data_IF_431662732558
#
_entry.id   IF_431662732558
#
_cell.length_a   1.000
_cell.length_b   1.000
_cell.length_c   1.000
_cell.angle_alpha   90.00
_cell.angle_beta   90.00
_cell.angle_gamma   90.00
#
_symmetry.space_group_name_H-M   'P 1'
#
loop_
_entity.id
_entity.type
_entity.pdbx_description
1 polymer ?
#
# COMPACT_ATOMS: atom_id res chain seq x y z
N UNK A 1 13.75 2.45 6.48
CA UNK A 1 13.58 1.19 7.17
C UNK A 1 14.00 1.47 8.49
N UNK A 2 13.36 0.58 9.10
CA UNK A 2 13.37 0.57 10.84
C UNK A 2 13.37 -0.80 11.80
N UNK A 3 14.26 -0.54 12.37
CA UNK A 3 14.68 -1.61 13.45
C UNK A 3 14.11 -1.48 14.44
N UNK A 4 13.23 -2.54 14.94
CA UNK A 4 12.68 -2.30 16.58
C UNK A 4 13.35 -3.49 17.52
N UNK A 5 13.46 -3.37 18.67
CA UNK A 5 13.99 -4.20 19.68
C UNK A 5 13.34 -4.03 20.92
N UNK A 6 12.63 -5.27 21.42
CA UNK A 6 11.50 -5.30 22.33
C UNK A 6 11.15 -6.47 22.93
N UNK A 7 10.20 -6.97 24.05
CA UNK A 7 9.92 -7.54 24.62
C UNK A 7 8.72 -8.54 24.21
N UNK A 8 8.23 -9.31 24.21
CA UNK A 8 6.29 -9.90 24.51
C UNK A 8 6.94 -10.04 26.51
N UNK A 9 5.94 -9.48 27.02
CA UNK A 9 5.09 -9.77 28.44
C UNK A 9 4.57 -11.07 28.36
N UNK A 10 3.59 -11.01 27.64
CA UNK A 10 2.64 -12.12 27.87
C UNK A 10 1.80 -12.43 26.13
N UNK A 11 1.46 -13.02 26.22
CA UNK A 11 0.66 -13.21 24.70
C UNK A 11 -0.35 -12.08 24.17
N UNK A 12 -0.62 -11.18 24.91
CA UNK A 12 -1.30 -9.49 24.63
C UNK A 12 -0.30 -8.54 24.64
N UNK A 13 0.76 -8.34 25.19
CA UNK A 13 1.28 -7.26 25.59
C UNK A 13 3.03 -7.15 24.81
N UNK A 14 3.45 -6.49 23.79
CA UNK A 14 4.90 -6.03 23.43
C UNK A 14 5.37 -4.84 24.00
N UNK A 15 6.19 -4.55 24.31
CA UNK A 15 6.92 -3.09 24.26
C UNK A 15 8.26 -3.41 23.68
N UNK A 16 8.88 -2.28 23.24
CA UNK A 16 10.31 -2.37 22.18
C UNK A 16 10.68 -0.55 21.98
N UNK A 17 11.83 -0.91 21.38
CA UNK A 17 12.61 0.63 21.29
C UNK A 17 12.54 0.71 19.48
N UNK A 18 12.34 1.41 18.66
CA UNK A 18 12.71 1.18 17.83
C UNK A 18 13.31 2.34 16.88
N UNK A 19 14.39 2.38 15.92
CA UNK A 19 15.46 3.12 15.40
C UNK A 19 14.79 2.93 13.80
N UNK A 20 15.17 4.14 13.09
CA UNK A 20 15.39 3.78 11.49
C UNK A 20 15.84 5.20 10.73
N UNK A 21 15.51 5.31 9.45
CA UNK A 21 15.17 6.11 8.83
C UNK A 21 14.35 6.17 7.79
N UNK A 22 13.61 7.65 7.81
CA UNK A 22 12.38 7.87 6.63
C UNK A 22 13.32 9.26 5.87
N UNK A 23 13.30 8.46 4.68
CA UNK A 23 13.73 9.90 3.30
C UNK A 23 12.24 10.33 3.10
N UNK A 24 12.41 11.78 3.12
CA UNK A 24 11.80 12.96 2.55
C UNK A 24 11.86 12.90 1.15
N UNK A 25 10.98 12.83 -0.01
CA UNK A 25 11.16 12.63 -1.39
C UNK A 25 11.16 14.27 -1.79
N UNK A 26 9.53 15.26 -1.05
CA UNK A 26 9.76 16.31 -1.71
C UNK A 26 10.74 16.98 -1.51
N UNK A 27 11.20 16.92 -0.48
CA UNK A 27 12.57 18.62 -0.44
C UNK A 27 13.85 17.59 -0.56
N UNK A 28 14.98 17.92 -1.15
CA UNK A 28 16.24 17.56 -1.11
C UNK A 28 16.81 16.83 -0.36
N UNK A 29 16.26 15.48 -0.27
CA UNK A 29 16.69 14.16 0.46
C UNK A 29 17.48 14.59 1.62
N UNK A 30 16.38 15.00 2.64
CA UNK A 30 16.35 15.00 4.05
C UNK A 30 16.16 13.58 4.81
N UNK A 31 17.03 13.43 5.43
CA UNK A 31 16.63 11.77 6.23
C UNK A 31 16.46 12.41 7.46
N UNK A 32 15.07 11.67 7.87
CA UNK A 32 14.45 11.58 9.60
C UNK A 32 14.79 10.53 10.15
N UNK A 33 15.12 10.80 11.73
CA UNK A 33 15.60 9.62 12.00
C UNK A 33 15.09 9.44 13.36
N UNK A 34 14.32 8.18 13.16
CA UNK A 34 13.08 8.10 14.27
C UNK A 34 13.79 7.58 15.08
N UNK A 35 13.86 7.92 17.04
CA UNK A 35 13.43 7.34 18.32
C UNK A 35 12.88 7.04 18.95
N UNK A 36 12.43 5.61 18.76
CA UNK A 36 10.77 5.58 19.22
C UNK A 36 10.15 4.53 20.17
N UNK A 37 9.68 4.45 21.27
CA UNK A 37 9.15 3.31 22.04
C UNK A 37 7.85 2.82 21.33
N UNK A 38 7.61 1.67 21.47
CA UNK A 38 6.18 0.96 20.60
C UNK A 38 5.84 0.27 22.10
N UNK A 39 4.30 0.59 21.76
CA UNK A 39 3.82 -0.64 23.09
C UNK A 39 2.78 -1.25 21.78
N UNK A 40 2.39 -2.20 22.00
CA UNK A 40 1.77 -3.13 21.62
C UNK A 40 0.62 -4.28 22.01
N UNK A 41 -0.70 -4.02 22.11
CA UNK A 41 -1.71 -4.66 23.01
C UNK A 41 -2.27 -5.36 21.76
N UNK A 42 -2.12 -6.91 21.81
CA UNK A 42 -2.42 -7.81 21.22
C UNK A 42 -3.55 -8.95 21.71
N UNK A 43 -4.67 -8.96 20.25
CA UNK A 43 -5.83 -10.02 20.70
C UNK A 43 -5.51 -11.46 19.88
N UNK A 44 -5.22 -12.16 20.24
CA UNK A 44 -5.02 -13.21 19.93
C UNK A 44 -5.91 -14.20 19.66
N UNK A 45 -6.21 -14.64 18.68
CA UNK A 45 -7.25 -15.64 17.91
C UNK A 45 -7.19 -17.11 18.70
N UNK A 46 -7.97 -17.80 18.99
CA UNK A 46 -8.14 -19.44 19.33
C UNK A 46 -7.54 -20.17 18.46
N UNK A 47 -7.68 -20.04 17.62
CA UNK A 47 -7.66 -20.80 16.20
C UNK A 47 -7.06 -20.28 14.94
N UNK A 48 -6.07 -18.69 15.14
CA UNK A 48 -5.88 -17.89 13.81
C UNK A 48 -4.81 -18.21 14.06
N UNK A 49 -3.92 -17.89 12.60
CA UNK A 49 -2.07 -17.63 12.49
C UNK A 49 -2.59 -15.64 12.24
N UNK A 50 -3.83 -15.20 12.35
CA UNK A 50 -3.93 -13.98 12.53
C UNK A 50 -4.14 -13.11 13.85
N UNK A 51 -3.15 -12.11 14.32
CA UNK A 51 -3.25 -11.77 15.96
C UNK A 51 -3.77 -10.55 15.63
N UNK A 52 -4.78 -9.39 15.76
CA UNK A 52 -5.45 -8.22 15.70
C UNK A 52 -4.38 -7.74 16.52
N UNK A 53 -3.75 -6.49 16.63
CA UNK A 53 -3.52 -5.42 17.95
C UNK A 53 -3.61 -4.13 17.22
N UNK A 54 -3.24 -3.71 18.53
CA UNK A 54 -3.12 -1.86 18.31
C UNK A 54 -1.67 -1.79 18.25
N UNK A 55 -1.05 -0.79 17.91
CA UNK A 55 0.32 -0.27 17.98
C UNK A 55 0.43 1.02 18.58
N UNK A 56 0.84 1.68 19.94
CA UNK A 56 0.99 3.11 20.24
C UNK A 56 2.61 3.20 20.15
N UNK A 57 2.82 4.18 19.40
CA UNK A 57 4.16 4.97 19.39
C UNK A 57 4.36 5.87 19.95
N UNK A 58 5.59 6.40 20.18
CA UNK A 58 5.55 8.01 20.83
C UNK A 58 7.40 7.71 20.44
N UNK A 59 8.04 8.90 20.19
CA UNK A 59 8.98 9.43 20.22
C UNK A 59 9.67 10.80 19.33
N UNK A 60 10.92 10.70 19.15
CA UNK A 60 11.56 11.80 18.68
C UNK A 60 12.09 11.73 17.25
N UNK A 61 12.21 12.51 16.66
CA UNK A 61 12.38 12.31 14.71
C UNK A 61 13.34 13.31 15.17
N UNK A 62 14.99 12.77 14.77
CA UNK A 62 16.21 13.53 14.51
C UNK A 62 16.27 14.17 13.21
N UNK A 63 16.20 15.77 12.32
CA UNK A 63 16.13 16.06 11.11
C UNK A 63 17.48 15.92 10.78
N UNK A 64 18.57 15.51 9.62
CA UNK A 64 19.44 15.28 9.38
C UNK A 64 19.97 16.22 8.21
N UNK A 65 18.86 17.17 8.02
CA UNK A 65 18.97 18.25 7.23
C UNK A 65 19.74 19.36 8.37
N UNK A 66 20.96 19.92 7.27
CA UNK A 66 21.43 21.31 7.86
C UNK A 66 20.73 22.27 7.39
N UNK A 67 21.10 23.15 9.01
CA UNK A 67 19.96 24.86 8.34
C UNK A 67 20.16 25.46 6.84
N UNK A 68 19.12 25.72 6.67
CA UNK A 68 18.50 26.24 5.36
C UNK A 68 19.03 27.65 5.24
N UNK A 69 20.07 28.42 4.59
CA UNK A 69 19.94 29.69 4.04
C UNK A 69 18.72 30.23 2.72
N UNK A 70 18.13 30.89 3.27
CA UNK A 70 16.94 31.21 2.77
C UNK A 70 17.44 32.88 2.86
N UNK A 71 17.41 33.38 1.51
CA UNK A 71 17.46 34.53 0.90
C UNK A 71 16.22 35.84 0.78
N UNK A 72 16.11 35.71 2.00
CA UNK A 72 14.84 37.43 2.03
C UNK A 72 15.60 38.60 1.09
N UNK A 73 15.26 39.02 0.25
CA UNK A 73 15.52 39.93 -0.45
C UNK A 73 17.28 39.98 -0.55
N UNK A 74 17.71 41.47 0.45
CA UNK A 74 19.12 41.53 0.24
C UNK A 74 20.27 40.87 1.63
N UNK A 75 18.96 40.30 2.61
CA UNK A 75 19.52 39.59 3.53
C UNK A 75 19.93 38.38 3.60
N UNK A 76 20.72 37.13 4.00
CA UNK A 76 20.46 35.61 3.83
C UNK A 76 20.34 35.80 5.49
N UNK A 77 19.22 34.57 5.45
CA UNK A 77 18.61 34.28 6.97
C UNK A 77 18.87 32.95 7.04
N UNK A 78 19.29 32.02 7.84
CA UNK A 78 19.70 30.96 8.44
C UNK A 78 18.35 30.69 8.92
N UNK A 79 17.85 29.67 8.40
CA UNK A 79 16.53 28.72 9.17
C UNK A 79 16.82 27.38 9.64
N UNK A 80 17.38 27.40 11.00
CA UNK A 80 17.25 25.92 11.56
C UNK A 80 16.10 25.06 11.50
N UNK A 81 16.28 24.02 10.92
CA UNK A 81 15.00 22.98 10.52
C UNK A 81 14.94 21.90 11.85
N UNK A 82 13.45 22.07 12.38
CA UNK A 82 13.19 21.42 13.45
C UNK A 82 13.23 20.09 13.76
N UNK A 83 13.46 19.46 14.84
CA UNK A 83 13.47 18.22 15.36
C UNK A 83 11.58 17.83 15.74
N UNK A 84 11.53 16.84 15.45
CA UNK A 84 9.58 16.25 15.89
C UNK A 84 9.94 15.21 17.08
N UNK A 85 8.23 15.59 17.54
CA UNK A 85 8.29 14.68 18.60
C UNK A 85 6.96 13.79 18.13
N UNK A 86 7.32 12.46 17.91
CA UNK A 86 5.66 11.77 17.14
C UNK A 86 5.04 11.43 17.98
N UNK A 87 4.09 11.14 17.55
CA UNK A 87 2.78 9.92 18.50
C UNK A 87 2.01 9.56 17.40
N UNK A 88 1.85 8.18 17.31
CA UNK A 88 1.67 7.45 16.44
C UNK A 88 0.36 6.14 17.17
N UNK A 89 -0.87 6.22 16.57
CA UNK A 89 -2.03 5.08 16.93
C UNK A 89 -2.28 4.36 15.55
N UNK A 90 -2.02 2.83 15.54
CA UNK A 90 -1.89 2.13 14.39
C UNK A 90 -2.12 0.83 14.79
N UNK A 91 -3.89 0.56 14.66
CA UNK A 91 -4.35 -0.81 14.17
C UNK A 91 -2.95 -1.69 13.39
N UNK A 92 -3.37 -2.73 14.11
CA UNK A 92 -1.95 -3.80 13.07
C UNK A 92 -2.62 -5.27 13.56
N UNK A 93 -1.90 -6.00 11.79
CA UNK A 93 -2.34 -7.36 12.37
C UNK A 93 -1.21 -8.35 12.12
N UNK A 94 -0.97 -9.11 13.19
CA UNK A 94 0.13 -10.03 12.82
C UNK A 94 0.02 -11.11 12.29
N UNK A 95 0.84 -11.61 11.26
CA UNK A 95 0.04 -13.22 10.39
C UNK A 95 1.88 -14.01 10.73
N UNK A 96 1.54 -15.10 11.64
CA UNK A 96 2.15 -15.83 11.93
C UNK A 96 2.84 -16.67 10.77
N UNK A 97 3.92 -16.54 9.89
CA UNK A 97 4.77 -17.05 9.24
C UNK A 97 5.39 -18.56 9.40
N UNK A 98 5.70 -18.76 10.61
CA UNK A 98 6.78 -19.60 11.22
C UNK A 98 6.04 -19.68 12.64
N UNK A 99 7.13 -20.30 13.69
CA UNK A 99 7.00 -20.78 14.90
C UNK A 99 7.77 -19.52 15.58
N UNK A 100 8.78 -18.59 14.89
CA UNK A 100 9.64 -17.90 15.07
C UNK A 100 9.57 -16.24 14.27
N UNK A 101 8.53 -15.98 13.55
CA UNK A 101 8.25 -15.35 12.48
C UNK A 101 7.13 -14.60 12.36
N UNK A 102 6.23 -13.85 12.40
CA UNK A 102 5.29 -12.89 12.13
C UNK A 102 5.51 -11.92 11.27
N UNK A 103 4.72 -11.95 10.41
CA UNK A 103 4.60 -10.56 8.95
C UNK A 103 3.61 -9.83 9.85
N UNK A 104 3.87 -8.16 9.98
CA UNK A 104 3.22 -7.47 10.52
C UNK A 104 2.42 -6.39 9.20
N UNK A 105 1.53 -5.81 9.46
CA UNK A 105 0.63 -4.96 8.87
C UNK A 105 -0.29 -4.56 9.53
N UNK A 106 0.21 -3.04 9.20
CA UNK A 106 -0.70 -2.05 10.62
C UNK A 106 -0.73 -0.51 9.05
N UNK A 107 -2.00 0.24 9.63
CA UNK A 107 -2.37 1.08 8.64
C UNK A 107 -2.62 2.35 9.95
N UNK A 108 -2.70 3.61 10.02
CA UNK A 108 -2.26 4.40 10.75
C UNK A 108 -2.32 5.77 11.30
N UNK A 109 -2.50 6.88 12.31
CA UNK A 109 -2.28 8.03 11.93
C UNK A 109 -0.97 7.89 13.09
N UNK A 110 -0.27 9.17 12.19
CA UNK A 110 1.35 9.65 12.84
C UNK A 110 0.71 11.17 12.81
N UNK A 111 0.92 11.70 14.19
CA UNK A 111 1.15 13.18 14.33
C UNK A 111 2.65 13.49 14.82
N UNK A 112 3.45 14.39 14.53
CA UNK A 112 4.60 15.53 14.40
C UNK A 112 4.32 16.65 14.86
N UNK A 113 4.61 16.84 16.14
CA UNK A 113 4.98 18.30 16.32
C UNK A 113 6.64 18.83 16.75
N UNK A 114 6.66 19.69 16.00
CA UNK A 114 7.83 20.44 16.08
C UNK A 114 8.57 20.83 17.09
N UNK A 115 9.75 20.56 17.09
CA UNK A 115 10.62 21.28 18.79
C UNK A 115 10.66 22.65 18.67
N UNK A 116 9.88 23.52 17.48
CA UNK A 116 10.62 24.71 17.75
C UNK A 116 9.19 25.30 16.86
N UNK A 117 8.67 27.04 17.74
CA UNK A 117 7.62 27.05 17.89
C UNK A 117 7.16 27.77 15.92
N UNK A 118 8.33 28.15 15.31
CA UNK A 118 7.81 28.79 14.20
C UNK A 118 7.67 27.70 13.08
N UNK A 119 7.03 26.27 13.45
CA UNK A 119 6.78 25.37 12.47
C UNK A 119 5.72 24.83 13.05
N UNK A 120 4.61 24.41 11.91
CA UNK A 120 3.36 23.74 12.51
C UNK A 120 3.19 22.06 12.42
N UNK A 121 2.63 22.42 13.24
CA UNK A 121 2.72 20.22 13.56
C UNK A 121 2.01 20.13 12.16
N UNK A 122 1.81 18.69 11.89
CA UNK A 122 1.19 18.17 10.94
C UNK A 122 0.65 16.23 11.30
N UNK A 123 0.30 16.12 10.43
CA UNK A 123 -0.21 14.34 10.63
C UNK A 123 0.17 13.73 9.43
N UNK A 124 0.15 12.36 9.11
CA UNK A 124 0.73 11.72 7.81
C UNK A 124 -0.14 10.54 8.25
N UNK A 125 -0.88 9.99 7.39
CA UNK A 125 -1.78 8.34 7.40
C UNK A 125 -0.21 7.67 7.05
N UNK A 126 0.05 6.49 7.91
CA UNK A 126 0.87 5.60 7.59
C UNK A 126 0.85 4.21 7.32
N UNK A 127 1.37 3.76 6.25
CA UNK A 127 1.20 2.64 6.20
C UNK A 127 2.66 1.21 7.07
N UNK A 128 2.33 0.92 7.63
CA UNK A 128 3.34 -0.23 8.18
C UNK A 128 3.64 -1.89 7.93
N UNK A 129 4.91 -2.03 7.04
CA UNK A 129 5.04 -3.36 6.80
C UNK A 129 6.20 -3.99 7.49
N UNK A 130 6.52 -4.87 8.10
CA UNK A 130 7.51 -5.52 9.09
C UNK A 130 7.25 -6.75 9.11
N UNK A 131 8.69 -7.53 9.47
CA UNK A 131 9.15 -8.84 9.81
C UNK A 131 9.09 -8.90 11.17
N UNK A 132 8.46 -9.50 12.05
CA UNK A 132 9.17 -9.81 13.44
C UNK A 132 9.75 -11.14 13.86
N UNK A 133 10.97 -10.95 14.59
CA UNK A 133 11.73 -11.92 14.95
C UNK A 133 11.59 -12.65 16.11
N UNK A 134 11.40 -13.78 16.47
CA UNK A 134 10.91 -14.07 17.71
C UNK A 134 11.31 -15.08 18.43
N UNK A 135 11.27 -15.38 19.81
CA UNK A 135 11.89 -16.55 20.33
C UNK A 135 10.33 -17.58 20.31
N UNK A 136 10.28 -18.91 19.80
CA UNK A 136 9.30 -19.40 19.66
C UNK A 136 8.12 -19.69 20.91
N UNK A 137 7.45 -19.11 21.87
CA UNK A 137 6.74 -19.39 22.48
C UNK A 137 5.42 -20.15 22.38
N UNK A 138 4.93 -20.16 21.18
CA UNK A 138 3.61 -20.68 20.61
C UNK A 138 3.31 -22.23 20.26
N UNK A 139 1.98 -22.85 20.85
CA UNK A 139 2.39 -24.24 19.91
C UNK A 139 1.86 -24.15 18.25
N UNK A 140 2.30 -25.09 17.94
CA UNK A 140 2.66 -25.64 16.73
C UNK A 140 0.60 -25.06 15.91
N UNK A 141 0.23 -24.26 15.88
CA UNK A 141 -1.09 -23.59 15.06
C UNK A 141 -0.58 -23.54 13.84
N UNK A 142 -0.13 -25.16 13.37
CA UNK A 142 0.14 -24.93 11.73
C UNK A 142 -1.74 -24.63 10.86
N UNK A 143 -1.63 -23.96 9.97
CA UNK A 143 -3.17 -24.63 9.37
C UNK A 143 -3.60 -25.65 8.56
N UNK A 144 -4.55 -26.13 9.33
CA UNK A 144 -4.78 -27.54 8.58
C UNK A 144 -4.79 -27.37 7.09
N UNK A 145 -4.24 -28.56 6.55
CA UNK A 145 -4.39 -28.41 4.86
C UNK A 145 -5.97 -28.37 4.93
N UNK A 146 -6.23 -27.23 3.39
CA UNK A 146 -7.57 -26.95 2.58
C UNK A 146 -8.44 -28.72 2.74
N UNK A 147 -9.45 -28.49 3.00
CA UNK A 147 -10.45 -29.50 2.82
C UNK A 147 -11.31 -29.56 1.58
N UNK A 148 -10.92 -28.36 0.75
CA UNK A 148 -11.43 -28.39 -0.61
C UNK A 148 -10.14 -27.86 -1.94
N UNK A 149 -9.89 -28.63 -2.89
CA UNK A 149 -9.16 -28.23 -3.92
C UNK A 149 -9.78 -27.16 -4.96
N UNK A 150 -11.35 -26.59 -4.72
CA UNK A 150 -11.79 -25.96 -5.72
C UNK A 150 -12.92 -25.05 -5.05
N UNK A 151 -13.49 -24.28 -5.39
CA UNK A 151 -14.41 -23.12 -4.87
C UNK A 151 -14.33 -21.96 -5.44
N UNK A 152 -15.50 -21.40 -4.99
CA UNK A 152 -15.43 -19.69 -5.13
C UNK A 152 -14.69 -18.79 -4.04
N UNK A 153 -13.51 -17.72 -4.49
CA UNK A 153 -12.30 -16.58 -4.05
C UNK A 153 -13.07 -15.33 -3.85
N UNK A 154 -13.03 -14.66 -2.89
CA UNK A 154 -13.55 -13.23 -3.15
C UNK A 154 -11.44 -13.01 -2.57
N UNK A 155 -10.81 -11.88 -3.41
CA UNK A 155 -9.88 -11.41 -3.12
C UNK A 155 -9.70 -10.19 -3.12
N UNK A 156 -9.61 -8.91 -2.08
CA UNK A 156 -9.53 -7.77 -2.72
C UNK A 156 -7.71 -7.23 -2.11
N UNK A 157 -7.50 -6.42 -2.81
CA UNK A 157 -6.07 -5.94 -2.86
C UNK A 157 -6.21 -4.48 -2.62
N UNK A 158 -5.39 -3.95 -1.77
CA UNK A 158 -4.94 -2.46 -1.83
C UNK A 158 -3.72 -2.07 -2.24
N UNK A 159 -2.94 -1.33 -2.59
CA UNK A 159 -1.43 -0.99 -2.84
C UNK A 159 -1.23 0.25 -3.50
N UNK A 160 0.35 0.60 -3.64
CA UNK A 160 0.33 1.37 -4.22
C UNK A 160 1.04 1.55 -5.66
N UNK A 161 1.31 2.36 -6.48
CA UNK A 161 1.47 2.75 -7.93
C UNK A 161 2.94 3.39 -8.12
N UNK A 162 3.55 3.08 -8.50
CA UNK A 162 4.76 4.36 -8.85
C UNK A 162 5.07 4.34 -10.73
N UNK A 163 5.01 5.31 -10.79
CA UNK A 163 4.83 5.75 -13.05
C UNK A 163 6.33 6.37 -12.98
N UNK A 164 6.46 7.03 -14.30
CA UNK A 164 7.91 7.94 -14.30
C UNK A 164 7.46 8.93 -14.67
N UNK A 165 5.79 8.94 -14.77
CA UNK A 165 5.23 10.56 -15.16
C UNK A 165 4.63 10.87 -13.85
N UNK A 166 4.71 10.18 -12.70
CA UNK A 166 3.69 10.64 -11.59
C UNK A 166 4.65 10.21 -10.12
N UNK A 167 4.41 10.59 -9.40
CA UNK A 167 5.55 10.01 -8.51
C UNK A 167 4.75 8.63 -7.91
N UNK A 168 3.51 9.02 -7.08
CA UNK A 168 2.85 7.76 -6.52
C UNK A 168 1.55 7.64 -6.44
N UNK A 169 0.42 6.94 -6.49
CA UNK A 169 -0.78 6.89 -6.69
C UNK A 169 -1.40 5.40 -5.90
N UNK A 170 -2.26 5.79 -4.96
CA UNK A 170 -3.14 4.61 -4.50
C UNK A 170 -4.12 3.74 -5.04
N UNK A 171 -3.94 2.88 -4.82
CA UNK A 171 -4.75 1.74 -5.75
C UNK A 171 -5.78 0.54 -4.74
N UNK A 172 -7.10 0.18 -5.62
CA UNK A 172 -7.36 -0.52 -4.44
C UNK A 172 -8.46 -1.79 -5.81
N UNK A 173 -8.34 -2.96 -5.54
CA UNK A 173 -8.91 -4.26 -6.57
C UNK A 173 -9.77 -4.85 -5.97
N UNK A 174 -10.83 -5.55 -5.96
CA UNK A 174 -11.76 -6.39 -5.95
C UNK A 174 -11.93 -7.60 -7.08
N UNK A 175 -11.41 -8.89 -6.43
CA UNK A 175 -11.73 -9.93 -7.61
C UNK A 175 -13.07 -11.20 -6.98
N UNK A 176 -14.01 -11.59 -7.92
CA UNK A 176 -14.47 -12.78 -7.40
C UNK A 176 -13.42 -13.74 -8.91
N UNK A 177 -13.15 -14.94 -7.79
CA UNK A 177 -12.28 -15.57 -8.67
C UNK A 177 -12.77 -16.92 -8.48
N UNK A 178 -13.03 -18.07 -9.52
CA UNK A 178 -12.79 -19.52 -9.91
C UNK A 178 -11.30 -20.25 -9.04
N UNK A 179 -11.46 -20.58 -7.81
CA UNK A 179 -10.36 -21.56 -8.03
C UNK A 179 -10.41 -23.24 -8.74
N UNK A 180 -10.06 -23.68 -9.84
CA UNK A 180 -10.15 -24.72 -10.58
C UNK A 180 -9.19 -25.32 -9.97
N UNK A 181 -8.06 -25.59 -8.71
CA UNK A 181 -7.60 -26.56 -8.39
C UNK A 181 -6.51 -26.05 -7.40
N UNK A 182 -5.95 -26.06 -6.36
CA UNK A 182 -4.92 -25.93 -5.56
C UNK A 182 -4.09 -25.06 -5.79
N UNK A 183 -3.22 -24.68 -7.47
CA UNK A 183 -2.67 -24.02 -7.80
C UNK A 183 -3.31 -22.96 -8.72
N UNK A 184 -4.29 -23.18 -9.16
CA UNK A 184 -4.76 -22.30 -10.46
C UNK A 184 -6.73 -21.93 -9.66
N UNK A 185 -6.30 -20.36 -10.03
CA UNK A 185 -7.61 -19.60 -9.74
C UNK A 185 -7.63 -18.70 -10.95
N UNK A 186 -9.17 -18.13 -11.39
CA UNK A 186 -9.40 -17.29 -12.21
C UNK A 186 -10.75 -16.69 -12.21
N UNK A 187 -10.84 -15.14 -12.60
CA UNK A 187 -11.86 -14.69 -12.22
C UNK A 187 -12.04 -13.36 -12.96
N UNK A 188 -12.76 -12.54 -12.16
CA UNK A 188 -12.93 -11.28 -12.74
C UNK A 188 -12.93 -10.22 -12.02
N UNK A 189 -12.63 -8.72 -12.18
CA UNK A 189 -12.66 -8.23 -11.18
C UNK A 189 -12.92 -6.44 -11.52
N UNK A 190 -12.99 -5.56 -10.57
CA UNK A 190 -12.79 -4.29 -10.86
C UNK A 190 -11.98 -3.54 -9.59
N UNK A 191 -11.63 -2.39 -9.95
CA UNK A 191 -10.79 -1.54 -8.98
C UNK A 191 -10.81 0.01 -9.49
N UNK A 192 -9.81 0.77 -8.41
CA UNK A 192 -10.15 2.22 -8.67
C UNK A 192 -8.23 2.34 -8.08
N UNK A 193 -8.09 3.61 -9.24
CA UNK A 193 -7.21 4.22 -8.61
C UNK A 193 -7.11 5.50 -8.95
N UNK A 194 -6.89 6.37 -7.79
CA UNK A 194 -6.41 8.16 -7.74
C UNK A 194 -5.11 8.57 -7.91
N UNK A 195 -4.85 9.17 -8.97
CA UNK A 195 -3.23 9.87 -9.34
C UNK A 195 -3.09 11.02 -9.65
N UNK A 196 -2.54 11.86 -8.94
CA UNK A 196 -2.33 13.07 -9.23
C UNK A 196 -1.16 12.87 -10.06
N UNK A 197 -1.18 13.62 -11.08
CA UNK A 197 0.31 13.59 -12.29
C UNK A 197 0.82 14.89 -11.43
N UNK A 198 1.87 14.64 -11.30
CA UNK A 198 3.47 15.62 -10.90
C UNK A 198 4.00 16.66 -11.88
N UNK A 199 3.59 18.14 -12.72
CA UNK A 199 4.47 18.78 -12.62
C UNK A 199 5.48 19.29 -11.89
N UNK A 200 6.85 19.12 -11.98
CA UNK A 200 7.60 19.64 -10.60
C UNK A 200 7.08 21.71 -10.44
N UNK A 201 6.77 21.88 -11.82
CA UNK A 201 6.84 23.31 -12.33
C UNK A 201 5.66 24.38 -12.10
N UNK A 202 4.28 22.89 -11.91
CA UNK A 202 3.22 23.57 -11.91
C UNK A 202 2.08 23.06 -11.05
N UNK A 203 1.67 23.63 -9.85
CA UNK A 203 0.92 23.68 -8.66
C UNK A 203 -0.86 22.94 -10.00
N UNK A 204 -1.10 22.98 -10.85
CA UNK A 204 -2.18 23.53 -11.18
C UNK A 204 -2.24 21.85 -11.91
N UNK A 205 -1.67 20.95 -11.74
CA UNK A 205 -1.92 19.48 -12.36
C UNK A 205 -3.17 18.85 -12.18
N UNK A 206 -3.71 18.17 -13.42
CA UNK A 206 -4.96 17.42 -13.16
C UNK A 206 -4.74 16.18 -12.69
N UNK A 207 -5.81 16.30 -11.48
CA UNK A 207 -6.11 14.55 -10.83
C UNK A 207 -6.79 13.42 -11.85
N UNK A 208 -5.92 12.85 -12.29
CA UNK A 208 -6.76 11.77 -12.93
C UNK A 208 -7.04 10.08 -12.18
N UNK A 209 -8.76 10.12 -12.18
CA UNK A 209 -9.45 8.85 -11.53
C UNK A 209 -9.41 7.44 -12.65
N UNK A 210 -9.33 6.77 -12.11
CA UNK A 210 -8.96 5.37 -13.35
C UNK A 210 -9.79 4.53 -12.30
N UNK A 211 -10.49 4.09 -12.89
CA UNK A 211 -12.00 2.50 -12.77
C UNK A 211 -11.45 1.51 -13.59
N UNK A 212 -11.17 0.59 -12.85
CA UNK A 212 -10.48 -0.40 -13.83
C UNK A 212 -11.34 -2.15 -13.61
N UNK A 213 -11.72 -2.26 -14.66
CA UNK A 213 -12.24 -3.74 -15.28
C UNK A 213 -10.82 -4.69 -15.70
N UNK A 214 -11.30 -5.91 -15.31
CA UNK A 214 -10.04 -6.66 -15.46
C UNK A 214 -10.70 -8.24 -15.14
N UNK A 215 -10.14 -9.06 -16.24
CA UNK A 215 -10.03 -10.86 -16.04
C UNK A 215 -8.59 -11.11 -15.10
N UNK A 216 -8.55 -11.40 -14.23
CA UNK A 216 -7.56 -11.87 -13.76
C UNK A 216 -7.32 -13.62 -13.78
N UNK A 217 -5.67 -14.31 -13.99
CA UNK A 217 -5.33 -15.32 -13.76
C UNK A 217 -4.43 -15.48 -12.71
N UNK A 218 -4.42 -16.33 -12.08
CA UNK A 218 -3.52 -16.84 -11.12
C UNK A 218 -2.82 -17.76 -10.53
N UNK A 219 -1.30 -18.38 -10.56
CA UNK A 219 -0.64 -19.94 -9.93
C UNK A 219 0.09 -19.61 -9.42
N UNK A 220 -0.57 -20.56 -8.49
CA UNK A 220 0.29 -20.34 -7.21
C UNK A 220 1.35 -21.90 -7.37
N UNK A 221 2.34 -21.60 -7.27
CA UNK A 221 3.58 -22.58 -7.40
C UNK A 221 3.52 -24.31 -6.65
N UNK A 222 2.28 -23.85 -4.85
CA UNK A 222 2.28 -24.95 -4.21
C UNK A 222 1.26 -25.01 -3.41
N UNK A 223 0.96 -25.52 -2.25
CA UNK A 223 -0.33 -25.42 -1.67
C UNK A 223 0.16 -25.74 0.15
N UNK A 224 1.41 -25.11 0.03
CA UNK A 224 2.14 -24.62 1.37
C UNK A 224 2.03 -23.67 1.85
N UNK A 225 1.68 -23.27 3.61
CA UNK A 225 1.79 -22.21 4.06
C UNK A 225 2.20 -20.84 3.31
N UNK A 226 3.71 -20.96 2.83
CA UNK A 226 4.03 -19.82 2.13
C UNK A 226 3.67 -20.21 0.76
N UNK A 227 3.14 -19.94 -0.44
CA UNK A 227 3.50 -19.99 -1.11
C UNK A 227 3.68 -19.16 -2.44
N UNK A 228 4.79 -18.97 -2.94
CA UNK A 228 5.53 -18.15 -4.42
C UNK A 228 3.28 -17.96 -5.72
N UNK A 229 3.39 -17.10 -5.71
CA UNK A 229 2.58 -17.07 -7.03
C UNK A 229 2.65 -15.87 -8.10
N UNK A 230 2.46 -16.54 -9.39
CA UNK A 230 2.25 -15.65 -10.71
C UNK A 230 0.94 -15.58 -10.95
N UNK A 231 0.67 -13.78 -10.96
CA UNK A 231 -1.11 -13.52 -11.68
C UNK A 231 -0.86 -12.84 -12.82
N UNK A 232 -1.49 -12.51 -13.78
CA UNK A 232 -1.82 -11.70 -14.62
C UNK A 232 -3.34 -10.96 -14.55
N UNK A 233 -3.36 -9.82 -14.43
CA UNK A 233 -4.38 -9.13 -14.92
C UNK A 233 -4.97 -8.52 -16.20
N UNK A 234 -5.76 -9.11 -17.01
CA UNK A 234 -6.09 -8.39 -18.31
C UNK A 234 -7.43 -7.41 -18.61
N UNK A 235 -7.14 -6.16 -18.83
CA UNK A 235 -8.39 -5.51 -18.54
C UNK A 235 -8.41 -4.07 -19.44
N UNK A 236 -9.39 -3.13 -18.89
CA UNK A 236 -10.16 -1.54 -19.55
C UNK A 236 -9.39 -0.68 -18.39
N UNK A 237 -8.70 0.33 -18.33
CA UNK A 237 -9.09 1.19 -17.75
C UNK A 237 -9.98 2.30 -18.39
N UNK A 238 -11.20 3.25 -17.65
CA UNK A 238 -11.68 4.18 -17.72
C UNK A 238 -11.13 4.90 -16.81
N UNK A 239 -10.55 6.41 -17.50
CA UNK A 239 -10.12 7.71 -17.23
C UNK A 239 -11.00 8.41 -17.10
N UNK A 240 -11.40 9.46 -15.94
CA UNK A 240 -11.93 10.80 -15.60
C UNK A 240 -10.90 11.93 -14.65
N UNK A 241 -11.31 12.95 -15.55
CA UNK A 241 -10.50 14.04 -14.67
C UNK A 241 -11.58 14.24 -13.17
N UNK A 242 -10.61 14.86 -12.49
CA UNK A 242 -11.28 15.36 -11.28
C UNK A 242 -11.58 17.05 -11.86
N UNK A 243 -12.82 17.27 -12.29
CA UNK A 243 -12.88 18.62 -12.69
C UNK A 243 -12.61 19.26 -11.38
N UNK A 244 -11.60 20.48 -11.29
CA UNK A 244 -11.86 21.58 -10.38
C UNK A 244 -12.75 22.88 -10.88
N UNK A 245 -14.08 23.05 -10.92
CA UNK A 245 -14.91 23.74 -11.41
C UNK A 245 -14.34 25.30 -12.15
N UNK A 246 -13.37 25.40 -11.83
CA UNK A 246 -12.54 26.85 -11.73
C UNK A 246 -11.42 26.82 -12.95
N UNK A 247 -10.67 25.84 -12.95
CA UNK A 247 -9.15 25.60 -13.62
C UNK A 247 -9.10 24.64 -15.01
N UNK A 248 -9.97 23.17 -15.07
CA UNK A 248 -10.39 22.64 -16.33
C UNK A 248 -11.52 22.74 -17.15
N UNK A 249 -12.43 23.68 -17.52
CA UNK A 249 -13.63 23.57 -18.01
C UNK A 249 -13.51 23.03 -19.72
N UNK A 250 -12.02 23.61 -20.02
CA UNK A 250 -11.63 22.80 -21.27
C UNK A 250 -10.76 21.35 -21.55
N UNK A 251 -10.42 20.75 -20.36
CA UNK A 251 -9.41 19.48 -20.37
C UNK A 251 -10.04 18.65 -20.37
N UNK A 252 -10.25 17.80 -21.62
CA UNK A 252 -10.74 16.13 -21.91
C UNK A 252 -9.37 14.90 -21.86
N UNK A 253 -9.97 14.09 -21.16
CA UNK A 253 -8.93 12.92 -21.20
C UNK A 253 -9.59 11.41 -22.42
N UNK A 254 -8.78 10.85 -23.19
CA UNK A 254 -9.16 9.72 -23.90
C UNK A 254 -10.01 8.50 -22.62
N UNK A 255 -11.04 8.20 -22.96
CA UNK A 255 -12.21 7.93 -22.01
C UNK A 255 -11.26 6.50 -21.55
N UNK A 256 -10.98 5.80 -22.57
CA UNK A 256 -10.65 4.36 -21.95
C UNK A 256 -8.89 3.51 -22.70
N UNK A 257 -8.67 2.30 -21.99
CA UNK A 257 -7.32 2.06 -22.42
C UNK A 257 -7.28 0.68 -22.26
N UNK A 258 -6.93 -0.52 -23.20
CA UNK A 258 -6.53 -1.63 -22.73
C UNK A 258 -5.28 -1.62 -21.86
N UNK A 259 -5.18 -2.58 -20.36
CA UNK A 259 -3.73 -2.90 -19.83
C UNK A 259 -3.59 -4.11 -19.92
N UNK A 260 -2.33 -4.67 -18.97
CA UNK A 260 -1.84 -5.90 -19.05
C UNK A 260 -0.81 -5.54 -17.64
N UNK A 261 -1.31 -6.71 -16.66
CA UNK A 261 -0.39 -6.02 -15.24
C UNK A 261 0.00 -7.86 -14.56
N UNK A 262 1.40 -7.95 -15.62
CA UNK A 262 2.23 -9.35 -14.86
C UNK A 262 2.27 -8.91 -13.28
N UNK A 263 2.65 -9.95 -13.02
CA UNK A 263 2.84 -9.36 -10.89
C UNK A 263 3.19 -11.15 -10.76
N UNK A 264 4.35 -10.86 -9.29
CA UNK A 264 4.85 -12.21 -8.86
C UNK A 264 4.28 -11.86 -7.28
N UNK A 265 4.07 -12.56 -6.60
CA UNK A 265 4.25 -12.54 -5.35
C UNK A 265 3.86 -14.07 -4.37
N UNK A 266 4.18 -13.61 -3.19
CA UNK A 266 3.53 -14.35 -1.79
C UNK A 266 2.44 -14.60 -1.29
N UNK A 267 2.02 -15.94 -1.18
CA UNK A 267 0.55 -15.98 -0.46
C UNK A 267 0.66 -17.09 0.58
N UNK A 268 0.50 -16.13 1.78
CA UNK A 268 0.96 -16.63 3.21
C UNK A 268 -1.01 -17.43 3.54
N UNK A 269 -1.27 -18.75 4.14
CA UNK A 269 -2.46 -18.92 4.41
C UNK A 269 -2.17 -18.39 5.84
N UNK A 270 -3.49 -18.30 5.92
CA UNK A 270 -3.98 -17.52 7.53
C UNK A 270 -4.73 -18.47 8.15
N UNK A 271 -5.63 -18.99 6.98
CA UNK A 271 -6.66 -20.03 7.70
C UNK A 271 -6.72 -21.35 6.62
N UNK A 272 -7.36 -22.33 7.05
CA UNK A 272 -7.78 -23.21 5.74
C UNK A 272 -8.16 -22.57 4.41
N UNK A 273 -9.17 -21.96 4.80
CA UNK A 273 -9.89 -20.77 3.53
C UNK A 273 -9.42 -19.06 3.32
N UNK A 274 -8.03 -19.18 4.38
CA UNK A 274 -8.18 -17.57 3.72
C UNK A 274 -6.67 -17.40 3.44
N UNK A 275 -5.96 -16.18 2.49
CA UNK A 275 -4.99 -15.72 2.31
C UNK A 275 -4.57 -14.49 2.50
N UNK A 276 -3.63 -14.32 2.99
CA UNK A 276 -2.87 -12.90 2.81
C UNK A 276 -1.87 -12.81 1.62
N UNK A 277 -1.54 -12.24 0.93
CA UNK A 277 -0.88 -11.63 -0.21
C UNK A 277 -0.02 -10.62 -0.22
N UNK A 278 1.06 -10.57 -0.80
CA UNK A 278 2.18 -9.61 -1.23
C UNK A 278 1.88 -9.78 -2.80
N UNK A 279 1.95 -8.28 -3.00
CA UNK A 279 2.05 -8.45 -4.97
C UNK A 279 3.08 -7.47 -5.47
N UNK A 280 4.24 -8.02 -5.91
CA UNK A 280 4.69 -7.18 -6.98
C UNK A 280 4.60 -7.03 -8.34
N UNK A 281 4.04 -5.99 -9.02
CA UNK A 281 3.91 -6.00 -10.56
C UNK A 281 4.39 -5.40 -11.32
N UNK A 282 4.21 -4.80 -13.01
CA UNK A 282 3.82 -4.07 -13.78
C UNK A 282 2.68 -3.85 -14.48
N UNK A 283 2.18 -2.77 -13.97
CA UNK A 283 1.05 -2.33 -14.91
C UNK A 283 1.36 -1.58 -16.68
N UNK A 284 1.23 -2.35 -17.25
CA UNK A 284 1.46 -1.94 -18.98
C UNK A 284 0.31 -1.90 -19.76
N UNK A 285 0.09 -0.15 -19.70
CA UNK A 285 -1.06 0.56 -20.48
C UNK A 285 -0.22 1.18 -21.28
N UNK A 286 -0.94 2.04 -22.77
CA UNK A 286 -1.03 2.88 -23.68
C UNK A 286 -0.85 4.29 -22.90
N UNK A 287 0.17 5.21 -23.58
CA UNK A 287 -0.28 6.27 -22.70
C UNK A 287 -1.47 7.09 -22.96
N UNK A 288 -1.66 8.25 -22.21
CA UNK A 288 -3.01 8.48 -22.34
C UNK A 288 -3.20 9.97 -22.73
N UNK A 289 -4.24 10.48 -23.62
CA UNK A 289 -4.07 11.97 -24.55
C UNK A 289 -4.61 12.76 -23.17
N UNK A 290 -4.08 14.03 -23.01
CA UNK A 290 -4.84 15.17 -22.51
C UNK A 290 -4.90 15.73 -23.55
N UNK A 291 -6.00 16.56 -23.68
CA UNK A 291 -6.54 17.45 -24.61
C UNK A 291 -6.84 18.40 -23.84
N UNK A 292 -5.94 19.82 -24.05
CA UNK A 292 -6.56 21.15 -23.24
C UNK A 292 -6.84 22.01 -24.66
N UNK A 293 -7.86 22.38 -24.48
CA UNK A 293 -8.16 23.77 -24.96
C UNK A 293 -8.04 25.32 -24.70
N UNK A 294 -7.46 25.63 -25.69
CA UNK A 294 -7.25 27.15 -24.92
C UNK A 294 -9.09 28.21 -25.11
N UNK A 295 -9.64 27.84 -26.09
CA UNK A 295 -10.73 28.09 -26.26
C UNK A 295 -11.87 26.66 -26.86
N UNK A 296 -13.20 26.81 -27.64
CA UNK A 296 -13.85 26.41 -27.74
C UNK A 296 -13.53 25.97 -28.98
N UNK A 297 -13.11 26.63 -29.87
CA UNK A 297 -12.57 27.08 -31.45
C UNK A 297 -10.90 26.91 -31.74
N UNK A 298 -10.42 26.57 -30.46
CA UNK A 298 -9.10 26.44 -30.68
C UNK A 298 -8.84 24.87 -31.14
N UNK A 299 -7.47 24.80 -31.81
CA UNK A 299 -6.80 23.17 -31.69
C UNK A 299 -6.36 22.85 -30.38
N UNK A 300 -6.59 21.87 -29.93
CA UNK A 300 -5.80 21.01 -28.67
C UNK A 300 -4.83 21.09 -28.69
N UNK A 301 -4.07 21.61 -27.26
CA UNK A 301 -2.83 20.79 -27.20
C UNK A 301 -2.87 19.73 -26.61
N UNK A 302 -1.79 18.51 -27.21
CA UNK A 302 -2.25 17.12 -26.88
C UNK A 302 -0.89 16.97 -26.12
N UNK A 303 -0.99 16.39 -24.90
CA UNK A 303 -0.26 16.33 -23.90
C UNK A 303 -0.36 14.68 -23.86
N UNK A 304 0.82 13.82 -23.95
CA UNK A 304 1.01 11.98 -23.60
C UNK A 304 1.29 11.62 -22.28
N UNK A 305 0.75 10.70 -21.74
CA UNK A 305 1.12 10.90 -20.22
C UNK A 305 1.37 9.41 -19.92
N UNK A 306 2.48 9.25 -19.83
CA UNK A 306 2.64 7.75 -19.25
C UNK A 306 1.96 7.29 -18.18
N UNK A 307 0.76 5.79 -18.24
CA UNK A 307 0.46 5.52 -17.08
C UNK A 307 1.10 4.09 -16.70
N UNK A 308 1.82 3.66 -17.18
CA UNK A 308 2.50 2.25 -17.11
C UNK A 308 3.20 2.66 -15.54
N UNK A 309 3.37 1.30 -14.53
CA UNK A 309 3.76 1.53 -13.77
C UNK A 309 4.14 0.80 -12.70
N UNK A 310 5.37 0.24 -11.70
CA UNK A 310 5.59 -0.47 -11.24
C UNK A 310 4.59 -0.37 -9.90
N UNK A 311 4.03 -1.62 -9.53
CA UNK A 311 3.11 -1.32 -8.00
C UNK A 311 3.52 -2.43 -6.89
N UNK A 312 3.09 -2.26 -5.47
CA UNK A 312 2.92 -2.97 -4.64
C UNK A 312 1.71 -3.02 -3.83
N UNK A 313 1.08 -4.45 -3.81
CA UNK A 313 -0.09 -4.53 -3.50
C UNK A 313 0.07 -5.76 -2.34
N UNK A 314 -0.89 -5.39 -1.38
CA UNK A 314 -0.90 -6.20 0.00
C UNK A 314 -2.47 -7.04 -0.55
N UNK A 315 -2.54 -7.63 0.09
CA UNK A 315 -3.79 -8.28 -0.44
C UNK A 315 -4.44 -9.41 0.69
N UNK A 316 -5.93 -9.93 0.50
CA UNK A 316 -6.91 -10.28 1.36
C UNK A 316 -7.56 -11.55 0.20
N UNK A 317 -7.61 -12.78 0.10
CA UNK A 317 -8.48 -13.69 -0.55
C UNK A 317 -8.69 -14.48 0.34
N UNK A 318 -10.31 -15.03 0.64
CA UNK A 318 -11.24 -16.01 1.20
C UNK A 318 -11.61 -16.64 0.07
N UNK A 319 -11.56 -18.26 0.28
CA UNK A 319 -12.21 -19.14 -0.49
C UNK A 319 -13.43 -19.77 0.25
N UNK A 320 -14.46 -19.67 -0.29
CA UNK A 320 -15.95 -19.83 -0.12
C UNK A 320 -16.08 -21.36 -0.29
N UNK A 321 -16.44 -22.56 1.01
CA UNK A 321 -16.39 -23.48 0.76
C UNK A 321 -18.38 -23.92 0.21
N UNK A 322 -18.61 -23.83 -1.06
CA UNK A 322 -20.07 -24.48 -1.25
C UNK A 322 -19.97 -26.28 -0.94
N UNK A 323 -21.42 -26.32 -0.01
CA UNK A 323 -20.98 -27.29 0.18
C UNK A 323 -21.62 -28.61 -0.65
N UNK A 324 -21.47 -29.53 -0.65
CA UNK A 324 -21.22 -31.09 -1.98
C UNK A 324 -22.82 -31.30 -2.27
N UNK A 325 -23.90 -30.40 -1.49
CA UNK A 325 -25.31 -30.38 -1.27
C UNK A 325 -25.70 -29.71 -2.98
N UNK A 326 -24.63 -28.97 -3.17
CA UNK A 326 -26.11 -27.75 -4.33
C UNK A 326 -25.75 -28.52 -5.68
N UNK A 327 -25.55 -29.51 -5.89
CA UNK A 327 -25.21 -30.11 -7.34
C UNK A 327 -25.37 -32.03 -7.31
N UNK A 328 -26.26 -31.98 -6.54
CA UNK A 328 -26.93 -33.49 -6.44
C UNK A 328 -28.16 -33.34 -6.76
#
# INVERSE_FOLDING_TARGET
>A
MEISLGKRFNKNFYWGISSGAIIQTEEEGSVLIPITTDFKVLFPLSSSTLTPGVLLRAGYLINTKEDQEIKVGRKTQTVEMPNYIMIQAMPTVDIALSKSVDFILGIGYTHYVPTKDNFDSFGAVTLKTAFNFHKSTQPDNKPKKPTRDRGMEISGNLGMKYGFDYPMSLMGDLALMYKWNPNISFGIGGGYEHLQLCDPEDDNVPRLNIAKFFVRGEYRLNDNRISPFAAVDLGVNNYSIEEDEDLYDNTKVDKSAIFVSPAVGLSFRTTNNSYFKLKLGYNIAPKVQLKEYASEYSDPNIEKWGVSSLFLNVGFTHTFSWGENWFK
#
